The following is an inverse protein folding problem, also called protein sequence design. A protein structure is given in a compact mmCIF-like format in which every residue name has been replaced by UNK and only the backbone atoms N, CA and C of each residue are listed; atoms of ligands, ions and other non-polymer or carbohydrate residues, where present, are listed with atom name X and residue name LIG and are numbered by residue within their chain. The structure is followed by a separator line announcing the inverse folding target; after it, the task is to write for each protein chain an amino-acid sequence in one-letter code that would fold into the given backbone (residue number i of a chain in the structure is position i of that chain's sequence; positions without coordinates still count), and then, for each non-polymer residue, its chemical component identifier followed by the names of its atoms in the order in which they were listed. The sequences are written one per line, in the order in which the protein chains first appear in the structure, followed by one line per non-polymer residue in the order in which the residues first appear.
data_IF_726016762902
#
_entry.id   IF_726016762902
#
_cell.length_a   1.000
_cell.length_b   1.000
_cell.length_c   1.000
_cell.angle_alpha   90.00
_cell.angle_beta   90.00
_cell.angle_gamma   90.00
#
_symmetry.space_group_name_H-M   'P 1'
#
loop_
_entity.id
_entity.type
_entity.pdbx_description
1 polymer ?
#
# COMPACT_ATOMS: atom_id res chain seq x y z
N UNK A 1 0.53 -13.47 -32.31
CA UNK A 1 1.07 -12.79 -30.96
C UNK A 1 1.33 -11.34 -31.17
N UNK A 2 -0.18 -10.46 -31.06
CA UNK A 2 -0.08 -8.97 -31.00
C UNK A 2 0.16 -8.05 -29.74
N UNK A 3 1.45 -8.12 -29.35
CA UNK A 3 1.54 -7.11 -28.25
C UNK A 3 0.87 -5.87 -28.51
N UNK A 4 -0.37 -5.67 -27.87
CA UNK A 4 -1.36 -4.60 -27.27
C UNK A 4 -0.54 -3.82 -26.61
N UNK A 5 0.65 -3.06 -26.80
CA UNK A 5 1.24 -1.97 -26.42
C UNK A 5 -0.08 -1.20 -25.29
N UNK A 6 -0.04 -0.38 -24.25
CA UNK A 6 -0.67 0.72 -23.95
C UNK A 6 -0.41 2.24 -24.53
N UNK A 7 0.70 1.61 -25.12
CA UNK A 7 0.99 2.81 -26.52
C UNK A 7 0.18 3.20 -27.57
N UNK A 8 -1.49 2.54 -27.24
CA UNK A 8 -2.29 3.03 -28.73
C UNK A 8 -3.49 3.82 -28.09
N UNK A 9 -3.19 4.05 -26.35
CA UNK A 9 -4.24 5.25 -26.37
C UNK A 9 -3.64 7.08 -26.80
N UNK A 10 -2.58 6.76 -26.97
CA UNK A 10 -1.69 8.53 -27.59
C UNK A 10 -2.10 8.10 -29.03
N UNK A 11 -2.50 7.56 -29.71
CA UNK A 11 -2.51 7.36 -31.24
C UNK A 11 -4.05 7.64 -31.58
N UNK A 12 -4.68 7.40 -31.28
CA UNK A 12 -6.41 8.26 -32.08
C UNK A 12 -6.44 9.44 -32.24
N UNK A 13 -5.47 10.39 -32.37
CA UNK A 13 -5.33 11.43 -32.60
C UNK A 13 -5.34 11.79 -34.03
N UNK A 14 -5.56 11.39 -34.86
CA UNK A 14 -5.24 11.61 -36.62
C UNK A 14 -6.83 11.31 -37.25
N UNK A 15 -7.91 10.78 -36.73
CA UNK A 15 -9.46 11.12 -37.32
C UNK A 15 -9.97 11.88 -36.72
N UNK A 16 -10.12 13.67 -36.75
CA UNK A 16 -11.44 14.19 -36.51
C UNK A 16 -12.91 13.70 -35.83
N UNK A 17 -13.38 13.10 -34.84
CA UNK A 17 -13.06 12.79 -33.76
C UNK A 17 -13.43 13.94 -32.94
N UNK A 18 -13.82 14.74 -32.19
CA UNK A 18 -13.41 15.40 -30.82
C UNK A 18 -12.69 14.32 -29.67
N UNK A 19 -11.70 14.36 -29.38
CA UNK A 19 -11.03 13.48 -28.25
C UNK A 19 -12.23 13.44 -27.24
N UNK A 20 -12.32 12.25 -26.54
CA UNK A 20 -13.66 12.01 -25.29
C UNK A 20 -12.43 12.42 -24.45
N UNK A 21 -12.65 12.92 -23.41
CA UNK A 21 -12.30 13.41 -22.43
C UNK A 21 -12.62 12.18 -20.68
N UNK A 22 -11.67 12.25 -20.00
CA UNK A 22 -12.46 10.91 -19.14
C UNK A 22 -13.97 11.53 -18.37
N UNK A 23 -13.94 12.34 -18.20
CA UNK A 23 -15.51 12.59 -18.35
C UNK A 23 -16.76 12.04 -19.30
N UNK A 24 -16.39 12.47 -20.55
CA UNK A 24 -17.16 11.62 -21.27
C UNK A 24 -17.56 9.86 -21.32
N UNK A 25 -16.24 9.53 -20.75
CA UNK A 25 -16.56 8.09 -20.35
C UNK A 25 -16.84 7.58 -19.08
N UNK A 26 -16.60 8.28 -18.04
CA UNK A 26 -16.63 8.02 -16.49
C UNK A 26 -16.96 8.50 -15.49
N UNK A 27 -18.03 10.05 -16.01
CA UNK A 27 -19.18 10.83 -15.20
C UNK A 27 -20.29 9.86 -16.13
N UNK A 28 -20.88 8.74 -15.17
CA UNK A 28 -21.92 8.37 -15.82
C UNK A 28 -23.55 8.74 -15.70
N UNK A 29 -23.66 9.84 -14.28
CA UNK A 29 -24.60 9.89 -13.84
C UNK A 29 -25.00 11.70 -14.54
N UNK A 30 -23.87 12.23 -14.91
CA UNK A 30 -23.82 13.52 -15.81
C UNK A 30 -23.96 14.21 -14.46
N UNK A 31 -23.14 14.65 -13.43
CA UNK A 31 -23.32 15.49 -12.36
C UNK A 31 -22.15 16.28 -12.21
N UNK A 32 -21.27 16.17 -13.11
CA UNK A 32 -20.21 16.80 -13.62
C UNK A 32 -18.91 15.87 -12.12
N UNK A 33 -18.96 14.92 -11.79
CA UNK A 33 -17.97 14.59 -10.68
C UNK A 33 -17.88 12.70 -11.07
N UNK A 34 -16.37 12.60 -11.32
CA UNK A 34 -16.34 11.03 -11.14
C UNK A 34 -16.13 10.44 -9.49
N UNK A 35 -17.38 9.95 -9.68
CA UNK A 35 -17.73 9.89 -7.99
C UNK A 35 -18.27 8.35 -7.86
N UNK A 36 -18.69 8.42 -6.19
CA UNK A 36 -19.37 7.07 -5.68
C UNK A 36 -19.93 6.35 -6.61
N UNK A 37 -21.14 7.65 -7.17
CA UNK A 37 -22.00 7.20 -8.20
C UNK A 37 -21.22 6.07 -9.47
N UNK A 38 -20.66 6.44 -9.73
CA UNK A 38 -19.79 6.22 -11.40
C UNK A 38 -18.51 4.89 -10.66
N UNK A 39 -18.40 4.77 -9.67
CA UNK A 39 -17.74 3.47 -8.57
C UNK A 39 -18.65 2.31 -8.65
N UNK A 40 -19.72 2.91 -8.04
CA UNK A 40 -20.65 1.64 -7.96
C UNK A 40 -21.52 0.97 -9.41
N UNK A 41 -21.64 2.20 -10.15
CA UNK A 41 -21.81 2.06 -11.83
C UNK A 41 -20.45 0.81 -12.32
N UNK A 42 -19.07 0.99 -12.19
CA UNK A 42 -18.39 0.27 -12.82
C UNK A 42 -18.35 -1.28 -12.11
N UNK A 43 -18.67 -0.98 -10.90
CA UNK A 43 -18.79 -2.40 -10.27
C UNK A 43 -19.65 -2.71 -10.51
N UNK A 44 -21.07 -2.27 -10.79
CA UNK A 44 -22.12 -3.02 -11.29
C UNK A 44 -22.44 -3.81 -12.44
N UNK A 45 -21.40 -3.43 -13.04
CA UNK A 45 -21.34 -4.00 -15.11
C UNK A 45 -19.71 -4.69 -15.11
N UNK A 46 -19.12 -4.74 -14.23
CA UNK A 46 -17.72 -5.55 -13.89
C UNK A 46 -18.06 -6.62 -14.62
N UNK A 47 -17.21 -7.01 -16.09
CA UNK A 47 -17.29 -8.23 -16.45
C UNK A 47 -18.49 -8.52 -17.79
N UNK A 48 -19.58 -7.30 -17.86
CA UNK A 48 -20.58 -7.46 -18.36
C UNK A 48 -19.69 -7.44 -20.15
N UNK A 49 -20.28 -8.00 -20.87
CA UNK A 49 -20.27 -7.65 -22.31
C UNK A 49 -21.19 -6.93 -22.95
N UNK A 50 -20.30 -5.68 -23.60
CA UNK A 50 -21.03 -4.27 -24.06
C UNK A 50 -21.33 -3.84 -23.04
N UNK A 51 -20.63 -3.96 -22.15
CA UNK A 51 -21.06 -2.88 -20.99
C UNK A 51 -20.39 -1.23 -21.64
N UNK A 52 -20.96 -0.55 -20.36
CA UNK A 52 -21.15 1.25 -20.76
C UNK A 52 -19.92 2.10 -20.80
N UNK A 53 -18.75 1.22 -19.91
CA UNK A 53 -17.77 2.00 -19.47
C UNK A 53 -16.43 0.81 -20.14
N UNK A 54 -16.46 0.48 -21.20
CA UNK A 54 -15.80 -0.23 -22.37
C UNK A 54 -14.59 1.16 -23.32
N UNK A 55 -13.53 1.92 -22.51
CA UNK A 55 -12.82 2.52 -23.25
C UNK A 55 -12.05 1.94 -24.07
N UNK A 56 -11.54 1.18 -23.75
CA UNK A 56 -10.11 0.05 -24.71
C UNK A 56 -10.83 -0.56 -26.00
N UNK A 57 -12.65 -0.59 -25.71
CA UNK A 57 -13.21 -0.62 -26.56
C UNK A 57 -12.92 -2.63 -26.52
N UNK A 58 -12.52 -3.59 -26.00
CA UNK A 58 -12.24 -4.80 -25.71
C UNK A 58 -13.68 -5.32 -26.13
N UNK A 59 -14.94 -4.94 -25.69
CA UNK A 59 -16.31 -5.66 -26.30
C UNK A 59 -16.90 -6.17 -24.36
N UNK A 60 -15.78 -6.20 -23.34
CA UNK A 60 -16.71 -6.49 -21.83
C UNK A 60 -15.89 -5.32 -21.01
N UNK A 61 -16.79 -4.93 -19.98
CA UNK A 61 -16.35 -3.99 -19.15
C UNK A 61 -15.20 -5.25 -18.09
N UNK A 62 -14.12 -4.95 -18.04
CA UNK A 62 -12.88 -5.89 -17.52
C UNK A 62 -12.34 -5.21 -16.49
N UNK A 63 -11.06 -5.78 -16.32
CA UNK A 63 -10.20 -5.51 -15.53
C UNK A 63 -9.13 -3.36 -15.91
N UNK A 64 -9.09 -3.77 -17.20
CA UNK A 64 -8.57 -3.24 -17.94
C UNK A 64 -9.42 -1.50 -17.78
N UNK A 65 -10.39 -1.37 -17.94
CA UNK A 65 -11.57 -0.35 -18.09
C UNK A 65 -11.81 0.20 -16.86
N UNK A 66 -11.63 -1.23 -15.41
CA UNK A 66 -11.77 -0.65 -14.58
C UNK A 66 -10.48 0.28 -13.76
N UNK A 67 -8.86 -0.56 -14.43
CA UNK A 67 -7.79 0.28 -13.86
C UNK A 67 -8.13 1.54 -14.39
N UNK A 68 -8.32 1.74 -15.40
CA UNK A 68 -8.27 2.85 -16.28
C UNK A 68 -9.30 4.14 -15.75
N UNK A 69 -10.58 3.67 -15.14
CA UNK A 69 -10.83 4.54 -14.33
C UNK A 69 -10.63 5.34 -12.92
N UNK A 70 -10.00 4.80 -12.09
CA UNK A 70 -9.06 4.35 -10.73
C UNK A 70 -8.45 5.76 -10.65
N UNK A 71 -7.95 6.51 -11.78
CA UNK A 71 -6.61 7.21 -10.99
C UNK A 71 -7.66 8.55 -11.50
N UNK A 72 -8.69 8.55 -11.93
CA UNK A 72 -9.65 9.59 -12.43
C UNK A 72 -10.65 9.82 -11.15
N UNK A 73 -10.42 8.88 -9.99
CA UNK A 73 -11.49 8.86 -9.36
C UNK A 73 -11.65 10.26 -8.12
N UNK A 74 -12.66 10.53 -7.79
CA UNK A 74 -12.29 11.64 -7.20
C UNK A 74 -12.37 13.37 -7.92
N UNK A 75 -12.16 13.12 -8.92
CA UNK A 75 -11.97 14.63 -9.78
C UNK A 75 -12.80 15.05 -9.95
N UNK A 76 -13.77 16.33 -9.91
CA UNK A 76 -14.47 17.13 -11.24
C UNK A 76 -14.10 17.39 -12.72
N UNK A 77 -15.18 17.48 -12.96
CA UNK A 77 -14.95 16.97 -15.00
C UNK A 77 -14.73 18.90 -15.54
N UNK A 78 -14.05 19.12 -14.67
CA UNK A 78 -14.60 21.04 -15.06
C UNK A 78 -13.03 20.85 -15.28
N UNK A 79 -12.40 20.91 -16.83
CA UNK A 79 -11.42 20.87 -17.68
C UNK A 79 -10.65 19.36 -17.16
N UNK A 80 -11.01 18.55 -17.17
CA UNK A 80 -10.05 17.11 -16.62
C UNK A 80 -9.56 16.43 -18.09
N UNK A 81 -8.44 16.63 -18.54
CA UNK A 81 -7.74 15.83 -19.22
C UNK A 81 -7.29 14.61 -18.99
N UNK A 82 -6.68 13.37 -20.14
CA UNK A 82 -6.30 12.55 -19.90
C UNK A 82 -4.62 12.39 -18.96
N UNK A 83 -4.95 11.75 -17.74
CA UNK A 83 -3.56 11.91 -17.18
C UNK A 83 -2.21 11.28 -18.12
N UNK A 84 -1.19 11.64 -18.03
CA UNK A 84 0.07 10.79 -18.70
C UNK A 84 0.66 9.93 -17.60
N UNK A 85 0.79 8.90 -18.49
CA UNK A 85 1.41 7.66 -17.71
C UNK A 85 2.67 8.12 -17.77
N UNK A 86 3.51 7.87 -16.19
CA UNK A 86 4.83 8.05 -15.47
C UNK A 86 5.77 6.37 -15.85
N UNK A 87 6.64 7.16 -14.70
CA UNK A 87 7.84 5.90 -14.75
C UNK A 87 9.00 5.93 -14.00
N UNK A 88 8.92 4.75 -13.07
CA UNK A 88 9.75 5.71 -11.87
C UNK A 88 9.54 5.57 -11.05
N UNK A 89 8.34 5.88 -10.32
CA UNK A 89 7.82 6.74 -9.35
C UNK A 89 7.41 4.86 -8.20
N UNK A 90 6.85 3.72 -8.99
CA UNK A 90 7.00 2.53 -8.28
C UNK A 90 8.29 1.91 -8.24
N UNK A 91 9.16 1.95 -6.98
CA UNK A 91 10.58 1.69 -7.34
C UNK A 91 11.11 0.22 -7.37
N UNK A 92 10.25 -0.81 -5.82
CA UNK A 92 9.97 -1.95 -6.05
C UNK A 92 8.77 -2.61 -4.71
N UNK A 93 9.47 -3.98 -4.36
CA UNK A 93 8.19 -4.47 -3.05
C UNK A 93 9.47 -4.60 -2.45
N UNK A 94 8.62 -4.38 -0.98
CA UNK A 94 9.58 -4.57 0.68
C UNK A 94 8.61 -5.83 1.11
N UNK A 95 9.58 -6.70 1.62
CA UNK A 95 9.39 -7.65 2.35
C UNK A 95 9.69 -7.69 3.75
N UNK A 96 8.74 -7.55 4.73
CA UNK A 96 9.83 -7.49 6.40
C UNK A 96 9.05 -8.45 7.22
N UNK A 97 9.56 -8.97 8.11
CA UNK A 97 9.84 -10.12 8.86
C UNK A 97 8.82 -9.04 9.97
N UNK A 98 7.48 -9.42 10.14
CA UNK A 98 6.71 -8.30 11.40
C UNK A 98 6.63 -9.19 12.60
N UNK A 99 6.46 -10.78 12.82
CA UNK A 99 6.94 -11.73 13.62
C UNK A 99 6.70 -13.23 13.55
N UNK A 100 7.56 -13.70 14.76
CA UNK A 100 8.00 -14.85 14.51
C UNK A 100 7.03 -15.74 15.68
N UNK A 101 6.21 -16.77 15.27
CA UNK A 101 5.56 -17.20 16.06
C UNK A 101 6.67 -18.36 17.04
N UNK A 102 6.40 -18.21 18.26
CA UNK A 102 7.10 -19.23 18.90
C UNK A 102 6.58 -20.80 19.20
N UNK A 103 5.18 -20.44 19.10
CA UNK A 103 4.60 -20.94 20.52
C UNK A 103 3.00 -20.89 19.88
N UNK A 104 2.03 -22.23 19.86
CA UNK A 104 0.45 -22.38 18.97
C UNK A 104 -0.30 -20.97 19.81
N UNK A 105 -0.53 -20.25 18.89
CA UNK A 105 -1.71 -19.15 19.49
C UNK A 105 -3.06 -19.85 18.95
N UNK A 106 -4.22 -19.35 19.30
CA UNK A 106 -5.27 -19.84 19.25
C UNK A 106 -6.30 -18.39 18.60
N UNK A 107 -6.45 -19.00 17.52
CA UNK A 107 -7.82 -18.37 16.58
C UNK A 107 -8.59 -18.80 16.63
N UNK A 108 -9.98 -17.92 15.85
CA UNK A 108 -11.19 -18.23 15.23
C UNK A 108 -11.38 -19.83 14.58
N UNK A 109 -10.38 -18.83 13.30
CA UNK A 109 -10.16 -20.04 12.18
C UNK A 109 -9.46 -21.23 12.90
N UNK A 110 -9.01 -21.62 13.75
CA UNK A 110 -7.75 -22.31 14.33
C UNK A 110 -7.00 -22.22 14.92
N UNK A 111 -5.64 -23.11 15.30
CA UNK A 111 -4.88 -22.82 15.67
C UNK A 111 -3.78 -21.94 14.80
N UNK A 112 -2.55 -20.98 14.50
CA UNK A 112 -1.42 -20.61 14.25
C UNK A 112 -0.64 -21.41 14.87
N UNK A 113 0.34 -22.52 14.16
CA UNK A 113 1.48 -23.65 14.71
C UNK A 113 2.21 -22.36 15.03
N UNK A 114 3.32 -23.33 16.35
CA UNK A 114 4.52 -22.54 16.34
C UNK A 114 5.53 -22.60 15.12
N UNK A 115 6.42 -21.99 14.72
CA UNK A 115 7.32 -21.84 13.45
C UNK A 115 6.74 -21.39 12.26
N UNK A 116 5.46 -20.85 12.58
CA UNK A 116 4.74 -19.61 11.75
C UNK A 116 5.60 -18.26 11.52
N UNK A 117 5.48 -18.01 10.35
CA UNK A 117 6.32 -16.43 10.34
C UNK A 117 5.25 -15.49 10.01
N UNK A 118 4.75 -14.16 10.17
CA UNK A 118 4.20 -13.14 10.01
C UNK A 118 4.64 -12.03 9.08
N UNK A 119 4.40 -11.90 7.68
CA UNK A 119 5.32 -10.83 6.80
C UNK A 119 4.15 -10.00 6.44
N UNK A 120 4.89 -8.66 6.40
CA UNK A 120 4.69 -7.39 5.68
C UNK A 120 5.17 -7.15 4.77
N UNK A 121 3.86 -7.08 3.53
CA UNK A 121 4.63 -6.47 2.36
C UNK A 121 4.06 -5.02 1.78
N UNK A 122 4.61 -4.62 1.27
CA UNK A 122 4.52 -2.57 1.00
C UNK A 122 5.05 -2.57 -0.43
N UNK A 123 4.47 -1.79 -1.40
CA UNK A 123 4.86 -1.11 -2.33
C UNK A 123 6.12 -0.22 -1.41
N UNK A 124 6.88 0.13 -2.45
CA UNK A 124 8.05 1.70 -2.20
C UNK A 124 7.79 2.36 -3.31
N UNK A 125 7.27 3.40 -3.46
CA UNK A 125 6.95 4.52 -3.96
C UNK A 125 7.72 5.77 -3.91
N UNK A 126 8.56 6.52 -4.83
CA UNK A 126 9.57 7.43 -4.77
C UNK A 126 8.83 8.86 -4.03
N UNK A 127 7.91 9.37 -4.75
CA UNK A 127 7.01 10.19 -3.69
C UNK A 127 6.29 10.10 -3.22
N UNK A 128 6.31 10.81 -1.60
CA UNK A 128 5.21 10.58 -0.40
C UNK A 128 4.60 11.43 -1.05
N UNK A 129 4.34 11.57 -1.85
CA UNK A 129 2.83 12.33 -2.25
C UNK A 129 2.09 11.32 -3.33
N UNK A 130 2.58 10.16 -3.61
CA UNK A 130 2.32 9.36 -4.64
C UNK A 130 0.87 8.61 -3.51
N UNK A 131 -0.22 8.31 -4.71
CA UNK A 131 -0.88 7.32 -4.16
C UNK A 131 -1.21 5.72 -4.77
N UNK A 132 -1.09 4.71 -3.60
CA UNK A 132 -1.13 3.41 -4.22
C UNK A 132 -2.70 3.36 -4.93
N UNK A 133 -3.15 2.56 -5.70
CA UNK A 133 -4.76 3.04 -6.03
C UNK A 133 -5.01 1.30 -6.16
N UNK A 134 -4.06 0.89 -6.90
CA UNK A 134 -4.79 -0.91 -6.66
C UNK A 134 -3.44 -1.91 -6.52
N UNK A 135 -3.80 -3.40 -6.20
CA UNK A 135 -3.02 -4.07 -6.55
C UNK A 135 -4.22 -4.88 -7.35
N UNK A 136 -3.63 -5.55 -8.08
CA UNK A 136 -4.42 -6.13 -9.38
C UNK A 136 -3.63 -7.61 -9.92
N UNK A 137 -4.39 -8.61 -10.72
CA UNK A 137 -3.89 -9.30 -11.90
C UNK A 137 -5.00 -9.85 -12.21
N UNK A 138 -4.46 -10.06 -13.85
CA UNK A 138 -5.59 -11.12 -14.67
C UNK A 138 -4.61 -12.57 -15.73
N UNK A 139 -5.02 -12.54 -17.17
CA UNK A 139 -4.13 -13.43 -17.20
C UNK A 139 -2.89 -13.03 -18.04
N UNK A 140 -3.27 -12.09 -18.63
CA UNK A 140 -1.85 -11.14 -19.27
C UNK A 140 -1.06 -10.85 -17.99
N UNK A 141 -1.33 -10.44 -16.67
CA UNK A 141 -0.47 -9.96 -15.92
C UNK A 141 -1.09 -10.45 -14.43
N UNK A 142 -0.31 -11.95 -14.23
CA UNK A 142 -1.03 -12.77 -12.89
C UNK A 142 -0.37 -12.09 -12.09
N UNK A 143 -1.02 -11.81 -10.65
CA UNK A 143 -1.19 -11.94 -9.39
C UNK A 143 -0.81 -13.45 -8.87
N UNK A 144 0.39 -13.39 -7.92
CA UNK A 144 0.54 -14.76 -7.32
C UNK A 144 1.37 -15.06 -6.11
N UNK A 145 0.89 -15.06 -5.24
CA UNK A 145 1.31 -15.86 -3.90
C UNK A 145 1.78 -17.20 -3.36
N UNK A 146 3.11 -17.31 -3.28
CA UNK A 146 3.00 -19.03 -3.17
C UNK A 146 3.73 -19.15 -1.47
N UNK A 147 3.40 -20.22 -0.95
CA UNK A 147 3.80 -20.46 0.44
C UNK A 147 4.42 -22.14 0.59
N UNK A 148 5.10 -22.37 1.28
CA UNK A 148 5.58 -24.00 1.28
C UNK A 148 4.49 -25.20 1.86
N UNK A 149 3.07 -23.94 2.72
CA UNK A 149 2.42 -25.11 3.16
C UNK A 149 1.41 -23.94 3.35
N UNK A 150 0.98 -23.12 4.18
CA UNK A 150 -0.49 -22.82 3.82
C UNK A 150 -0.42 -21.03 4.54
N UNK A 151 -1.38 -20.40 3.84
CA UNK A 151 -1.81 -19.38 4.35
C UNK A 151 -2.58 -19.07 5.60
N UNK A 152 -2.11 -18.92 6.64
CA UNK A 152 -3.23 -18.52 8.22
C UNK A 152 -3.93 -17.47 8.00
N UNK A 153 -5.66 -18.08 7.81
CA UNK A 153 -6.74 -17.48 7.51
C UNK A 153 -6.74 -16.73 6.94
N UNK A 154 -5.81 -16.68 5.51
CA UNK A 154 -7.08 -15.66 4.30
C UNK A 154 -7.85 -17.07 4.08
N UNK A 155 -9.43 -15.97 3.84
CA UNK A 155 -10.67 -16.31 2.97
C UNK A 155 -11.29 -17.40 3.88
N UNK A 156 -11.06 -17.27 5.23
CA UNK A 156 -11.42 -17.85 6.90
C UNK A 156 -13.40 -17.75 6.36
N UNK A 157 -13.74 -19.17 7.14
CA UNK A 157 -15.45 -19.03 7.49
C UNK A 157 -16.05 -17.98 8.04
N UNK A 158 -15.39 -17.10 8.84
CA UNK A 158 -15.25 -16.42 9.83
C UNK A 158 -15.82 -14.92 9.01
N UNK A 159 -16.28 -14.99 8.08
CA UNK A 159 -16.01 -13.78 7.21
C UNK A 159 -15.34 -13.22 6.19
N UNK A 160 -15.01 -13.32 4.92
CA UNK A 160 -14.29 -13.00 3.83
C UNK A 160 -12.74 -12.12 4.47
N UNK A 161 -11.98 -12.71 5.29
CA UNK A 161 -10.86 -11.66 5.95
C UNK A 161 -9.91 -11.28 4.73
N UNK A 162 -9.99 -11.09 3.69
CA UNK A 162 -9.23 -11.13 2.20
C UNK A 162 -8.80 -9.70 2.47
N UNK A 163 -9.41 -8.36 3.23
CA UNK A 163 -9.32 -7.17 2.84
C UNK A 163 -9.24 -6.98 4.21
N UNK A 164 -7.91 -5.61 4.69
CA UNK A 164 -7.86 -5.48 5.81
C UNK A 164 -9.09 -5.13 6.88
N UNK A 165 -10.12 -4.54 6.20
CA UNK A 165 -10.99 -4.81 6.79
C UNK A 165 -12.27 -5.64 7.72
N UNK A 166 -11.37 -6.63 7.17
CA UNK A 166 -12.53 -7.47 7.87
C UNK A 166 -11.63 -7.78 9.33
N UNK A 167 -11.28 -7.59 9.39
CA UNK A 167 -10.37 -7.48 10.90
C UNK A 167 -10.68 -7.02 11.95
N UNK A 168 -11.27 -8.15 12.85
CA UNK A 168 -11.93 -7.83 14.21
C UNK A 168 -11.15 -7.54 15.08
N UNK A 169 -10.23 -6.79 15.96
CA UNK A 169 -9.81 -6.64 16.98
C UNK A 169 -10.34 -6.95 18.36
N UNK A 170 -11.43 -6.48 18.34
CA UNK A 170 -12.35 -6.85 19.78
C UNK A 170 -11.91 -8.13 20.39
N UNK A 171 -11.64 -9.46 19.32
CA UNK A 171 -11.15 -10.33 19.45
C UNK A 171 -10.57 -11.11 19.98
N UNK A 172 -8.92 -10.19 19.84
CA UNK A 172 -7.42 -10.68 19.85
C UNK A 172 -7.07 -10.76 21.21
N UNK A 173 -7.84 -10.57 22.32
CA UNK A 173 -7.61 -10.78 23.90
C UNK A 173 -8.17 -12.22 24.33
N UNK A 174 -9.02 -12.92 23.29
CA UNK A 174 -9.46 -14.29 23.30
C UNK A 174 -8.58 -15.31 22.70
N UNK A 175 -8.76 -15.01 21.17
CA UNK A 175 -8.16 -15.58 20.25
C UNK A 175 -6.97 -15.05 19.53
N UNK A 176 -5.60 -14.67 20.15
CA UNK A 176 -4.61 -14.16 19.42
C UNK A 176 -3.74 -14.23 18.28
N UNK A 177 -4.28 -14.90 18.06
CA UNK A 177 -3.81 -15.44 16.28
C UNK A 177 -4.73 -14.85 15.70
N UNK A 178 -5.57 -14.29 15.61
CA UNK A 178 -7.01 -13.67 14.74
C UNK A 178 -6.05 -12.32 14.49
N UNK A 179 -5.08 -11.44 14.94
CA UNK A 179 -3.85 -10.50 15.07
C UNK A 179 -3.31 -10.40 13.46
N UNK A 180 -2.96 -12.02 13.58
CA UNK A 180 -1.92 -12.60 12.27
C UNK A 180 -2.51 -13.36 11.13
N UNK A 181 -3.77 -12.96 10.89
CA UNK A 181 -4.41 -13.46 9.51
C UNK A 181 -4.19 -12.75 8.36
N UNK A 182 -3.97 -13.54 7.30
CA UNK A 182 -3.46 -12.98 6.20
C UNK A 182 -4.44 -12.46 5.36
N UNK A 183 -4.27 -11.00 4.70
CA UNK A 183 -4.92 -10.28 4.43
C UNK A 183 -4.91 -9.70 3.30
N UNK A 184 -4.69 -8.70 2.44
CA UNK A 184 -4.54 -7.50 1.23
C UNK A 184 -4.74 -6.33 1.93
N UNK A 185 -4.01 -5.37 1.02
CA UNK A 185 -4.56 -3.86 1.38
C UNK A 185 -4.23 -3.16 0.37
N UNK A 186 -4.41 -1.91 0.58
CA UNK A 186 -4.23 -0.93 -1.04
C UNK A 186 -3.74 0.42 -0.57
N UNK A 187 -2.98 0.16 0.38
CA UNK A 187 -2.73 1.65 1.01
C UNK A 187 -3.03 2.51 1.97
N UNK A 188 -3.87 1.39 2.81
CA UNK A 188 -4.20 1.92 4.03
C UNK A 188 -3.61 1.36 5.23
N UNK A 189 -3.12 2.30 6.12
CA UNK A 189 -2.69 1.49 7.63
C UNK A 189 -4.15 0.87 7.89
N UNK A 190 -3.15 -0.49 8.82
CA UNK A 190 -3.61 -1.54 9.26
C UNK A 190 -4.44 -1.15 10.85
N UNK A 191 -4.62 -0.13 11.09
CA UNK A 191 -4.96 0.69 12.22
C UNK A 191 -6.33 0.66 11.67
N UNK A 192 -7.13 0.14 12.64
CA UNK A 192 -8.84 0.00 12.07
C UNK A 192 -9.72 0.97 12.54
N UNK A 193 -9.04 2.66 12.79
CA UNK A 193 -9.41 3.99 12.58
C UNK A 193 -9.73 4.80 11.56
N UNK A 194 -9.41 4.39 10.60
CA UNK A 194 -9.27 4.95 9.00
C UNK A 194 -10.74 4.59 8.58
N UNK A 195 -11.47 6.02 8.15
CA UNK A 195 -12.92 5.63 7.31
C UNK A 195 -12.30 5.08 5.74
N UNK A 196 -11.30 5.12 5.23
CA UNK A 196 -10.90 4.73 4.24
C UNK A 196 -11.12 3.13 3.92
N UNK A 197 -11.74 2.56 2.96
CA UNK A 197 -11.98 0.89 2.70
C UNK A 197 -11.08 0.30 1.77
N UNK A 198 -10.64 -0.69 2.03
CA UNK A 198 -10.02 -1.60 0.36
C UNK A 198 -11.66 -2.10 0.29
N UNK A 199 -11.56 -2.28 -0.70
CA UNK A 199 -12.18 -3.13 -1.57
C UNK A 199 -11.74 -4.07 -2.74
N UNK A 200 -12.44 -5.05 -2.86
CA UNK A 200 -12.07 -5.96 -4.03
C UNK A 200 -13.15 -5.72 -5.32
N UNK A 201 -12.66 -6.00 -6.27
CA UNK A 201 -13.26 -6.81 -7.68
C UNK A 201 -12.72 -7.69 -8.27
N UNK A 202 -13.14 -8.68 -9.00
CA UNK A 202 -12.94 -10.00 -8.94
C UNK A 202 -13.97 -10.86 -10.46
N UNK A 203 -13.52 -11.01 -11.57
CA UNK A 203 -14.30 -11.34 -12.42
C UNK A 203 -15.03 -12.93 -11.64
N UNK A 204 -14.95 -13.47 -10.82
CA UNK A 204 -15.84 -15.35 -10.56
C UNK A 204 -16.46 -14.73 -9.17
N UNK A 205 -17.28 -15.22 -8.83
CA UNK A 205 -18.06 -15.13 -7.82
C UNK A 205 -17.56 -15.83 -6.36
N UNK A 206 -16.34 -16.72 -6.92
CA UNK A 206 -16.32 -17.90 -5.47
C UNK A 206 -14.66 -18.21 -5.86
N UNK A 207 -14.17 -16.81 -6.27
CA UNK A 207 -12.12 -17.08 -6.34
C UNK A 207 -11.89 -17.62 -5.28
N UNK A 208 -12.03 -16.91 -3.68
CA UNK A 208 -11.42 -17.02 -2.34
C UNK A 208 -11.79 -18.46 -1.86
N UNK A 209 -13.33 -19.00 -2.48
CA UNK A 209 -13.44 -20.45 -2.00
C UNK A 209 -12.50 -21.64 -2.59
N UNK A 210 -12.11 -21.35 -4.18
CA UNK A 210 -11.15 -22.42 -4.55
C UNK A 210 -9.67 -21.93 -4.20
N UNK A 211 -9.59 -21.07 -3.38
CA UNK A 211 -7.88 -21.04 -2.91
C UNK A 211 -7.46 -22.23 -2.75
N UNK A 212 -6.34 -22.53 -3.00
CA UNK A 212 -5.18 -23.65 -2.69
C UNK A 212 -4.86 -22.83 -1.45
N UNK A 213 -4.32 -23.74 0.00
CA UNK A 213 -4.06 -23.11 1.38
C UNK A 213 -2.81 -22.33 1.11
N UNK A 214 -2.10 -23.15 0.01
CA UNK A 214 -0.43 -22.54 -0.25
C UNK A 214 -0.30 -21.49 -1.15
N UNK A 215 -1.16 -20.93 -1.86
CA UNK A 215 -1.32 -20.36 -3.16
C UNK A 215 -2.55 -19.78 -3.16
N UNK A 216 -2.41 -18.09 -3.50
CA UNK A 216 -3.29 -17.25 -4.00
C UNK A 216 -2.89 -16.93 -5.48
N UNK A 217 -3.32 -16.70 -6.24
CA UNK A 217 -3.51 -16.87 -7.94
C UNK A 217 -4.83 -16.05 -7.78
N UNK A 218 -4.54 -14.57 -9.10
CA UNK A 218 -5.30 -14.24 -9.82
C UNK A 218 -4.52 -13.90 -11.12
N UNK A 219 -5.75 -14.73 -12.09
CA UNK A 219 -4.73 -15.05 -13.95
C UNK A 219 -5.84 -15.27 -14.20
N UNK A 220 -7.41 -15.36 -14.51
CA UNK A 220 -8.73 -15.71 -15.01
C UNK A 220 -8.07 -13.97 -15.97
N UNK A 221 -8.83 -14.78 -17.00
CA UNK A 221 -9.58 -13.22 -18.25
C UNK A 221 -9.97 -11.98 -17.77
N UNK A 222 -10.96 -12.31 -17.42
CA UNK A 222 -11.64 -10.89 -16.79
C UNK A 222 -10.53 -9.98 -15.28
N UNK A 223 -10.01 -11.00 -14.75
CA UNK A 223 -9.06 -9.83 -13.67
C UNK A 223 -9.77 -10.28 -12.26
N UNK A 224 -8.80 -9.36 -11.49
CA UNK A 224 -9.80 -8.79 -10.42
C UNK A 224 -8.27 -7.43 -9.67
N UNK A 225 -9.06 -6.88 -8.63
CA UNK A 225 -8.20 -5.84 -8.16
C UNK A 225 -8.67 -5.51 -6.66
N UNK A 226 -7.66 -5.44 -5.74
CA UNK A 226 -7.61 -4.76 -4.53
C UNK A 226 -7.38 -3.96 -4.61
N UNK A 227 -8.20 -2.45 -3.97
CA UNK A 227 -8.24 -0.89 -4.47
C UNK A 227 -8.42 -0.14 -3.03
N UNK A 228 -8.32 0.66 -2.95
CA UNK A 228 -8.56 1.79 -1.77
C UNK A 228 -10.05 2.68 -2.37
N UNK A 229 -10.94 2.93 -1.73
CA UNK A 229 -12.17 3.41 -1.92
C UNK A 229 -11.86 5.12 -1.58
N UNK A 230 -11.08 5.22 -1.35
CA UNK A 230 -10.66 6.17 -0.99
C UNK A 230 -8.84 7.00 -0.77
N UNK A 231 -7.96 6.63 -1.32
CA UNK A 231 -6.91 6.67 -1.38
C UNK A 231 -6.02 7.80 -0.82
N UNK A 232 -5.43 7.57 0.26
CA UNK A 232 -3.88 8.41 0.68
C UNK A 232 -2.86 8.63 0.21
N UNK A 233 -1.87 9.61 0.05
CA UNK A 233 -1.01 10.02 -0.20
C UNK A 233 -0.39 8.98 0.68
N UNK A 234 0.73 8.36 0.48
CA UNK A 234 1.49 7.88 1.65
C UNK A 234 2.43 8.85 2.39
N UNK A 235 2.81 8.93 3.59
CA UNK A 235 2.83 9.98 4.38
C UNK A 235 4.54 8.90 5.26
N UNK A 236 5.19 7.75 4.75
CA UNK A 236 5.96 6.99 5.50
C UNK A 236 7.11 6.84 4.45
N UNK A 237 7.44 7.61 4.18
CA UNK A 237 8.59 7.96 2.86
C UNK A 237 8.47 6.93 1.58
N UNK A 238 7.68 6.83 0.83
CA UNK A 238 6.92 5.89 -0.24
C UNK A 238 6.27 4.66 0.60
N UNK A 239 7.03 4.10 1.63
CA UNK A 239 6.25 2.95 1.95
C UNK A 239 4.80 2.69 2.63
N UNK A 240 4.10 2.14 1.29
CA UNK A 240 2.99 1.22 1.40
C UNK A 240 2.49 0.16 1.67
N UNK A 241 1.69 0.04 2.83
CA UNK A 241 1.06 -1.41 2.60
C UNK A 241 0.29 -2.14 2.14
N UNK A 242 0.73 -2.89 1.43
CA UNK A 242 -0.30 -3.81 0.86
C UNK A 242 -0.64 -5.55 0.75
N UNK A 243 -0.27 -5.47 1.93
CA UNK A 243 -0.62 -7.19 2.59
C UNK A 243 0.03 -7.23 3.35
N UNK A 244 -0.48 -7.99 4.63
CA UNK A 244 -0.22 -8.69 5.70
C UNK A 244 -0.07 -10.45 5.03
N UNK A 245 0.83 -11.57 5.39
CA UNK A 245 0.90 -12.74 5.05
C UNK A 245 1.41 -13.57 6.15
N UNK A 246 0.72 -14.48 7.01
CA UNK A 246 1.03 -15.36 8.07
C UNK A 246 1.30 -16.68 7.17
N UNK A 247 2.22 -17.14 7.56
CA UNK A 247 2.71 -18.35 6.52
C UNK A 247 3.05 -19.79 7.81
N UNK A 248 2.72 -20.67 7.30
CA UNK A 248 2.93 -21.63 8.61
C UNK A 248 4.01 -22.35 8.16
N UNK A 249 4.49 -22.74 7.14
CA UNK A 249 5.88 -23.25 6.70
C UNK A 249 6.64 -21.77 6.13
N UNK A 250 7.58 -20.89 7.07
CA UNK A 250 8.42 -20.10 6.55
C UNK A 250 9.51 -20.55 5.62
N UNK A 251 9.41 -21.51 5.25
CA UNK A 251 10.78 -22.38 4.49
C UNK A 251 10.89 -21.22 2.81
N UNK A 252 9.69 -21.04 2.53
CA UNK A 252 9.38 -19.88 1.21
C UNK A 252 7.96 -19.72 1.21
N UNK A 253 8.61 -18.43 0.80
CA UNK A 253 7.01 -17.45 0.83
C UNK A 253 7.55 -16.28 -0.38
N UNK A 254 6.93 -16.50 -1.06
CA UNK A 254 7.21 -15.45 -2.45
C UNK A 254 6.32 -15.11 -3.59
N UNK A 255 5.95 -13.94 -4.12
CA UNK A 255 5.06 -13.51 -4.64
C UNK A 255 5.52 -12.79 -6.18
N UNK A 256 4.29 -12.76 -7.20
CA UNK A 256 4.56 -11.60 -8.27
C UNK A 256 3.23 -11.04 -8.09
N UNK A 257 3.46 -9.73 -8.00
CA UNK A 257 2.09 -8.49 -7.79
C UNK A 257 2.26 -7.20 -9.28
N UNK A 258 1.28 -7.07 -9.30
CA UNK A 258 1.13 -6.23 -10.15
C UNK A 258 0.53 -4.40 -9.33
N UNK A 259 0.85 -3.54 -9.55
CA UNK A 259 0.58 -2.41 -9.17
C UNK A 259 0.18 -1.29 -10.03
N UNK A 260 -0.94 -0.54 -9.10
CA UNK A 260 -1.33 0.80 -9.83
C UNK A 260 -1.10 1.71 -9.19
N UNK A 261 0.00 3.18 -9.37
CA UNK A 261 0.13 3.95 -8.74
C UNK A 261 -0.71 5.57 -9.87
N UNK A 262 -1.46 6.48 -8.88
CA UNK A 262 -1.43 7.80 -9.24
C UNK A 262 -0.08 8.47 -8.56
N UNK A 263 0.36 9.56 -9.68
CA UNK A 263 1.59 9.91 -9.34
C UNK A 263 1.73 11.84 -9.21
N UNK A 264 2.44 12.35 -8.46
CA UNK A 264 2.45 13.82 -8.55
C UNK A 264 3.66 14.01 -8.62
N UNK A 265 3.74 14.76 -9.64
CA UNK A 265 5.32 15.17 -10.10
C UNK A 265 5.43 16.63 -9.76
N UNK A 266 6.94 16.93 -9.77
CA UNK A 266 7.55 18.00 -8.68
C UNK A 266 6.74 19.80 -9.02
N UNK A 267 6.21 19.21 -10.10
CA UNK A 267 5.83 20.93 -10.72
C UNK A 267 3.99 20.62 -10.40
N UNK A 268 3.32 19.86 -9.59
CA UNK A 268 2.15 19.20 -8.81
C UNK A 268 1.66 18.74 -10.15
N UNK A 269 1.51 18.27 -11.50
CA UNK A 269 1.00 17.50 -12.07
C UNK A 269 0.87 16.18 -11.88
N UNK A 270 -0.40 15.77 -12.03
CA UNK A 270 -0.69 14.35 -12.02
C UNK A 270 -0.78 13.30 -13.10
N UNK A 271 -0.19 12.20 -12.69
CA UNK A 271 -0.19 11.28 -13.66
C UNK A 271 -0.55 9.68 -13.05
N UNK A 272 -0.04 8.81 -13.47
CA UNK A 272 -0.35 7.44 -13.53
C UNK A 272 0.75 6.34 -13.47
N UNK A 273 1.06 5.31 -13.04
CA UNK A 273 2.18 4.15 -13.08
C UNK A 273 1.37 3.19 -13.24
N UNK A 274 1.59 1.94 -14.28
CA UNK A 274 1.66 0.54 -13.79
C UNK A 274 2.97 -0.22 -14.01
N UNK A 275 3.56 -0.77 -13.13
CA UNK A 275 4.40 -1.48 -12.40
C UNK A 275 3.69 -2.89 -12.04
N UNK A 276 4.18 -4.00 -13.24
CA UNK A 276 3.87 -4.99 -13.87
C UNK A 276 5.13 -6.28 -13.63
N UNK A 277 4.59 -7.35 -12.76
CA UNK A 277 5.51 -8.50 -12.61
C UNK A 277 6.51 -7.83 -11.63
N UNK A 278 6.43 -7.43 -10.91
CA UNK A 278 6.91 -7.12 -9.48
C UNK A 278 7.05 -7.97 -8.44
N UNK A 279 8.18 -8.79 -8.19
CA UNK A 279 8.63 -10.39 -7.69
C UNK A 279 9.36 -9.80 -5.80
N UNK A 280 8.80 -10.49 -5.47
CA UNK A 280 9.45 -10.88 -3.88
C UNK A 280 9.46 -12.19 -3.76
N UNK A 281 10.54 -12.12 -2.32
CA UNK A 281 10.88 -13.49 -1.71
C UNK A 281 11.09 -13.11 -0.23
N UNK A 282 10.69 -14.15 0.62
CA UNK A 282 11.20 -14.43 1.85
C UNK A 282 12.94 -14.10 2.49
N UNK A 283 13.28 -14.78 0.86
CA UNK A 283 15.00 -14.69 1.36
C UNK A 283 15.71 -13.27 0.89
N UNK A 284 15.24 -12.75 0.37
CA UNK A 284 15.41 -10.96 0.39
C UNK A 284 14.48 -10.03 1.21
N UNK A 285 15.00 -10.11 2.71
CA UNK A 285 14.09 -9.06 3.38
C UNK A 285 14.63 -7.64 3.80
N UNK A 286 13.47 -6.62 3.64
CA UNK A 286 13.73 -5.43 3.96
C UNK A 286 13.93 -5.29 5.10
N UNK A 287 14.59 -4.58 5.61
CA UNK A 287 14.85 -4.08 6.84
C UNK A 287 14.69 -2.61 7.50
N UNK A 288 13.28 -2.34 7.98
CA UNK A 288 13.44 -0.83 7.42
C UNK A 288 14.27 0.07 9.12
N UNK A 289 14.82 0.84 9.40
CA UNK A 289 15.31 1.35 10.42
C UNK A 289 15.86 2.79 9.36
N UNK A 290 17.33 3.34 10.96
CA UNK A 290 17.78 4.57 10.56
C UNK A 290 18.80 4.60 9.79
N UNK A 291 19.44 5.08 8.42
CA UNK A 291 20.11 5.04 7.54
C UNK A 291 20.92 6.13 7.98
N UNK A 292 20.53 7.41 8.62
CA UNK A 292 21.45 8.45 8.95
C UNK A 292 22.80 7.79 10.06
N UNK A 293 23.70 8.34 9.70
CA UNK A 293 25.14 7.72 10.16
C UNK A 293 25.11 8.98 11.62
N UNK A 294 24.68 10.12 11.32
CA UNK A 294 24.46 10.68 12.45
C UNK A 294 23.69 10.86 13.39
N UNK A 295 22.78 9.89 13.18
CA UNK A 295 21.76 9.40 14.48
C UNK A 295 21.73 8.79 15.13
N UNK A 296 21.18 8.89 16.07
CA UNK A 296 21.58 7.81 17.61
C UNK A 296 21.43 6.41 17.45
N UNK A 297 20.51 6.16 16.80
CA UNK A 297 19.68 4.70 16.56
C UNK A 297 19.95 4.34 15.28
N UNK A 298 21.41 5.08 14.47
CA UNK A 298 21.65 4.13 12.90
C UNK A 298 21.29 2.69 13.25
N UNK A 299 20.88 2.30 12.03
CA UNK A 299 20.97 0.65 11.77
C UNK A 299 21.61 0.63 10.28
N UNK A 300 22.99 -0.09 10.55
CA UNK A 300 24.00 -0.13 9.74
C UNK A 300 23.25 -1.31 8.36
N UNK A 301 22.25 -2.12 9.04
CA UNK A 301 21.35 -3.30 8.50
C UNK A 301 19.92 -2.75 7.58
N UNK A 302 19.60 -1.36 8.01
CA UNK A 302 18.61 -0.81 7.67
C UNK A 302 18.43 -0.89 5.80
N UNK A 303 17.72 -1.05 5.48
CA UNK A 303 17.85 -1.26 3.64
C UNK A 303 16.87 -0.29 3.14
N UNK A 304 15.48 0.26 4.31
CA UNK A 304 14.48 1.70 4.00
C UNK A 304 14.26 1.90 5.04
N UNK A 305 14.37 3.49 5.02
CA UNK A 305 13.83 4.41 6.16
C UNK A 305 12.46 4.80 6.29
N UNK A 306 11.89 5.15 7.40
CA UNK A 306 10.43 5.21 7.34
C UNK A 306 10.54 6.95 7.70
N UNK A 307 9.39 7.43 8.27
CA UNK A 307 9.40 8.91 8.45
C UNK A 307 9.44 8.76 10.01
N UNK A 308 10.33 9.66 10.40
CA UNK A 308 10.68 9.22 12.01
C UNK A 308 11.62 7.96 12.45
N UNK A 309 12.01 7.29 11.82
CA UNK A 309 13.19 6.47 11.81
C UNK A 309 14.24 6.63 12.82
N UNK A 310 14.75 7.28 12.49
CA UNK A 310 16.12 8.37 12.85
C UNK A 310 15.68 9.19 14.11
N UNK A 311 16.25 8.75 15.60
CA UNK A 311 16.59 9.83 16.61
C UNK A 311 17.79 10.65 16.57
N UNK A 312 17.28 11.89 16.62
CA UNK A 312 18.47 13.34 16.84
C UNK A 312 18.24 13.56 18.32
N UNK A 313 19.77 14.23 18.81
CA UNK A 313 19.87 14.40 20.25
C UNK A 313 18.83 15.83 19.72
N UNK A 314 17.88 16.06 20.48
CA UNK A 314 17.33 17.05 20.24
C UNK A 314 16.43 17.21 19.53
N UNK A 315 15.73 16.58 19.33
CA UNK A 315 14.22 16.66 18.28
C UNK A 315 13.92 15.77 19.21
N UNK A 316 12.72 15.76 19.91
CA UNK A 316 11.93 15.42 21.13
C UNK A 316 10.58 14.90 20.47
N UNK A 317 10.06 15.43 19.49
CA UNK A 317 8.70 14.82 18.77
C UNK A 317 9.25 14.14 17.96
N UNK A 318 10.35 13.82 17.27
CA UNK A 318 10.80 13.06 15.95
C UNK A 318 10.10 13.53 14.13
N UNK A 319 10.33 14.43 14.38
CA UNK A 319 9.52 15.15 13.01
C UNK A 319 10.96 15.47 12.25
N UNK A 320 12.38 15.21 12.82
CA UNK A 320 13.60 15.71 11.93
C UNK A 320 13.58 17.39 11.87
N UNK A 321 13.07 18.30 12.81
CA UNK A 321 13.00 19.73 12.60
C UNK A 321 13.59 20.02 13.80
N UNK A 322 14.66 20.84 14.06
CA UNK A 322 14.11 21.49 15.40
C UNK A 322 13.93 22.38 15.96
N UNK A 323 12.95 22.98 16.22
CA UNK A 323 11.68 23.52 16.85
C UNK A 323 11.66 24.36 18.61
N UNK A 324 10.83 24.93 18.71
CA UNK A 324 10.10 25.75 19.98
C UNK A 324 9.41 24.31 20.76
N UNK A 325 8.73 23.78 19.82
CA UNK A 325 8.17 22.27 20.53
C UNK A 325 9.22 21.36 21.05
N UNK A 326 10.43 21.33 20.26
CA UNK A 326 11.61 20.60 20.89
C UNK A 326 12.55 20.93 22.22
N UNK A 327 12.22 22.20 22.32
CA UNK A 327 12.90 23.17 23.63
C UNK A 327 12.42 22.81 24.53
N UNK A 328 11.04 22.93 24.46
CA UNK A 328 10.17 22.39 25.83
C UNK A 328 10.63 21.20 26.30
N UNK A 329 10.04 20.28 25.19
CA UNK A 329 10.81 18.98 25.39
C UNK A 329 12.31 18.57 26.07
N UNK A 330 13.40 19.22 25.86
CA UNK A 330 14.38 19.76 26.30
C UNK A 330 14.55 19.94 27.87
N UNK A 331 13.80 21.18 27.87
CA UNK A 331 13.23 21.83 29.32
C UNK A 331 12.57 20.77 30.17
N UNK A 332 11.68 19.96 30.10
CA UNK A 332 11.21 18.80 30.64
C UNK A 332 12.56 17.91 31.50
N UNK A 333 13.57 17.69 30.50
CA UNK A 333 14.52 16.40 30.69
C UNK A 333 15.54 17.43 31.51
N UNK A 334 15.63 18.50 32.16
CA UNK A 334 16.64 19.29 32.18
C UNK A 334 16.91 18.88 33.60
N UNK A 335 18.31 18.81 34.05
CA UNK A 335 19.00 18.37 35.17
C UNK A 335 19.20 16.38 34.97
N UNK A 336 18.67 15.73 34.02
CA UNK A 336 18.39 14.52 33.87
C UNK A 336 19.97 14.15 33.61
N UNK A 337 20.47 13.55 33.80
CA UNK A 337 21.37 12.08 33.97
C UNK A 337 21.28 10.67 33.02
N UNK A 338 20.28 10.72 32.77
CA UNK A 338 20.23 9.13 31.75
C UNK A 338 19.21 9.61 30.43
N UNK A 339 19.44 11.18 29.97
CA UNK A 339 18.15 11.72 29.44
C UNK A 339 18.93 11.71 27.61
N UNK A 340 18.87 10.75 26.57
CA UNK A 340 20.47 10.98 26.11
C UNK A 340 19.56 11.90 24.43
N UNK A 341 18.56 11.53 24.76
CA UNK A 341 17.46 12.67 23.47
C UNK A 341 18.28 14.31 24.27
N UNK A 342 18.24 14.75 25.45
CA UNK A 342 18.27 15.98 25.52
C UNK A 342 19.94 16.15 26.09
N UNK A 343 20.80 15.35 26.09
CA UNK A 343 22.61 15.77 26.23
C UNK A 343 23.02 15.37 24.97
N UNK A 344 22.86 17.02 24.01
CA UNK A 344 23.53 16.85 22.68
C UNK A 344 24.67 16.67 22.96
N UNK A 345 25.62 17.75 24.12
CA UNK A 345 27.16 17.68 24.06
C UNK A 345 27.62 16.01 24.58
N UNK A 346 26.97 15.61 24.72
CA UNK A 346 27.31 13.98 25.05
C UNK A 346 28.10 13.97 26.40
N UNK A 347 27.77 14.77 27.36
CA UNK A 347 28.08 14.97 28.86
C UNK A 347 27.98 13.82 30.13
N UNK A 348 26.61 13.56 29.88
CA UNK A 348 25.79 12.83 30.78
C UNK A 348 24.66 13.14 31.27
N UNK A 349 24.37 14.46 31.22
CA UNK A 349 24.39 15.47 32.24
C UNK A 349 22.90 16.83 30.58
N UNK A 350 21.63 16.78 30.65
CA UNK A 350 20.88 17.52 30.24
C UNK A 350 21.20 19.00 30.97
N UNK A 351 21.84 20.39 30.45
CA UNK A 351 22.00 21.28 31.28
C UNK A 351 21.75 22.64 30.42
N UNK A 352 22.65 23.48 31.19
CA UNK A 352 22.63 24.96 30.15
C UNK A 352 23.48 24.48 28.96
N UNK A 353 24.27 24.06 28.86
CA UNK A 353 25.39 24.02 28.03
C UNK A 353 24.60 23.26 26.34
N UNK A 354 23.55 21.96 26.68
CA UNK A 354 22.60 21.45 25.98
C UNK A 354 21.51 22.70 25.33
N UNK A 355 21.08 23.29 25.90
CA UNK A 355 19.97 24.16 25.56
C UNK A 355 21.10 25.17 24.83
N UNK A 356 22.13 25.99 24.77
CA UNK A 356 23.15 26.99 24.26
C UNK A 356 23.38 25.67 22.86
N UNK A 357 23.47 25.01 22.82
CA UNK A 357 23.85 23.89 21.72
C UNK A 357 22.82 23.52 20.81
N UNK A 358 21.01 23.79 21.69
CA UNK A 358 20.00 23.59 20.90
C UNK A 358 19.87 24.51 20.31
N UNK A 359 20.07 25.82 20.89
CA UNK A 359 19.61 27.04 20.08
C UNK A 359 20.61 27.32 18.89
N UNK A 360 21.41 26.85 19.04
CA UNK A 360 22.08 26.65 17.25
C UNK A 360 21.90 26.07 16.18
N UNK A 361 20.96 25.40 16.37
CA UNK A 361 19.94 24.13 15.36
C UNK A 361 18.75 24.64 15.05
N UNK A 362 18.03 25.86 15.80
CA UNK A 362 17.25 26.49 15.52
C UNK A 362 17.52 27.28 14.09
#
# INVERSE_FOLDING_TARGET
MLRINILTLSLLLATGMSAQTPCDWFDHDGDGFIGGNTMLYALGNYGVVGGPMDPDSSGVQDLSDFLSFLPYFGNACDNLDWYDTTTGHIIDLAVVEYAVHTEDLMGLGGTLPAGSVTYHVYALLENPDDYLLAVFGDEDRPLGLETADAFYGFGDDLGETVVVRSYQPLFNSAFPANEFTSWFNAGIAADATSTSTVSMVAGFANWVDSLDPGSIIMDDSIGGAFFSNFPTPTSNNGAVPIGQFTVTDPSSFNGTINLLAKTVLDDGTEGFEFAEGLTFSNADLTVFGCMDEEATNFDPAATWQLDGDCAYPGDFNGDGEFTVEDLLGMLADFGCTSCPQGDINGDGMVNVQDILLFLTLL
#
